data_IF_163287388437
#
_entry.id   IF_163287388437
#
_cell.length_a   1.000
_cell.length_b   1.000
_cell.length_c   1.000
_cell.angle_alpha   90.00
_cell.angle_beta   90.00
_cell.angle_gamma   90.00
#
_symmetry.space_group_name_H-M   'P 1'
#
loop_
_entity.id
_entity.type
_entity.pdbx_description
1 polymer ?
#
# COMPACT_ATOMS: atom_id res chain seq x y z
N UNK A 1 21.53 -11.70 9.47
CA UNK A 1 20.48 -10.43 8.98
C UNK A 1 21.88 -9.70 8.60
N UNK A 2 22.36 -9.07 7.40
CA UNK A 2 23.42 -8.49 6.25
C UNK A 2 23.07 -7.32 6.27
N UNK A 3 23.85 -6.55 6.00
CA UNK A 3 23.79 -5.09 5.56
C UNK A 3 22.99 -5.27 4.28
N UNK A 4 23.15 -6.44 3.75
CA UNK A 4 22.63 -5.93 2.32
C UNK A 4 21.17 -6.42 2.23
N UNK A 5 20.60 -6.58 3.24
CA UNK A 5 19.24 -6.99 3.47
C UNK A 5 18.36 -5.55 3.92
N UNK A 6 19.54 -4.32 3.90
CA UNK A 6 18.54 -3.37 4.12
C UNK A 6 18.69 -2.08 3.63
N UNK A 7 17.70 -1.17 3.06
CA UNK A 7 17.55 -0.06 2.90
C UNK A 7 17.02 0.89 3.35
N UNK A 8 18.14 2.12 3.36
CA UNK A 8 17.71 3.01 4.30
C UNK A 8 17.52 2.93 5.50
N UNK A 9 18.63 1.73 5.88
CA UNK A 9 18.75 1.21 7.25
C UNK A 9 17.19 0.45 8.18
N UNK A 10 15.89 0.31 7.12
CA UNK A 10 15.00 -1.03 7.01
C UNK A 10 15.50 -2.13 6.67
N UNK A 11 14.76 -2.98 7.15
CA UNK A 11 14.81 -4.12 6.14
C UNK A 11 14.03 -4.77 5.02
N UNK A 12 14.93 -4.85 4.08
CA UNK A 12 14.26 -5.08 2.58
C UNK A 12 13.99 -6.80 2.41
N UNK A 13 13.23 -7.26 2.70
CA UNK A 13 13.04 -9.02 2.58
C UNK A 13 12.12 -9.33 1.65
N UNK A 14 12.55 -10.41 0.99
CA UNK A 14 11.55 -11.42 0.45
C UNK A 14 10.74 -12.20 1.37
N UNK A 15 9.36 -12.35 0.47
CA UNK A 15 8.23 -13.01 1.19
C UNK A 15 9.34 -14.30 2.01
N UNK A 16 9.63 -15.10 1.66
CA UNK A 16 10.02 -16.00 2.08
C UNK A 16 11.03 -15.81 3.56
N UNK A 17 11.79 -14.55 3.53
CA UNK A 17 12.30 -13.96 4.67
C UNK A 17 11.35 -13.64 5.55
N UNK A 18 10.59 -12.90 5.31
CA UNK A 18 9.30 -11.99 6.19
C UNK A 18 8.66 -13.04 6.66
N UNK A 19 8.54 -14.19 6.12
CA UNK A 19 7.42 -15.04 6.21
C UNK A 19 7.82 -16.43 7.72
N UNK A 20 9.31 -16.18 7.41
CA UNK A 20 10.39 -17.09 8.91
C UNK A 20 10.38 -16.32 9.82
N UNK A 21 10.71 -14.97 9.36
CA UNK A 21 10.92 -13.94 10.58
C UNK A 21 9.59 -13.75 11.61
N UNK A 22 8.35 -13.46 10.70
CA UNK A 22 6.90 -13.58 11.44
C UNK A 22 7.13 -14.98 12.14
N UNK A 23 6.88 -16.24 11.35
CA UNK A 23 6.53 -17.76 12.63
C UNK A 23 8.22 -17.71 12.73
N UNK A 24 8.76 -17.24 13.31
CA UNK A 24 10.28 -17.24 14.40
C UNK A 24 9.61 -16.63 15.90
N UNK A 25 8.26 -15.53 15.50
CA UNK A 25 7.57 -15.10 16.70
C UNK A 25 8.87 -13.76 16.95
N UNK A 26 9.90 -13.32 16.25
CA UNK A 26 10.80 -12.21 15.98
C UNK A 26 9.89 -10.99 15.73
N UNK A 27 8.84 -11.20 15.52
CA UNK A 27 7.46 -9.67 15.16
C UNK A 27 6.87 -9.33 16.34
N UNK A 28 6.51 -10.98 17.08
CA UNK A 28 5.83 -10.63 18.12
C UNK A 28 6.54 -10.26 19.20
N UNK A 29 8.14 -10.48 19.36
CA UNK A 29 8.82 -9.87 20.58
C UNK A 29 8.87 -8.57 20.22
N UNK A 30 8.98 -8.09 18.88
CA UNK A 30 9.05 -6.73 18.45
C UNK A 30 7.96 -5.89 19.18
N UNK A 31 6.53 -6.72 18.73
CA UNK A 31 5.35 -5.78 19.44
C UNK A 31 5.48 -6.11 20.59
N UNK A 32 5.55 -7.19 21.31
CA UNK A 32 6.07 -7.08 22.67
C UNK A 32 5.87 -5.84 23.73
N UNK A 33 7.11 -6.07 22.86
CA UNK A 33 8.47 -4.28 23.07
C UNK A 33 7.68 -2.80 22.92
N UNK A 34 6.10 -2.94 22.54
CA UNK A 34 5.44 -1.59 22.33
C UNK A 34 5.70 -0.94 20.82
N UNK A 35 6.70 -1.80 19.95
CA UNK A 35 6.67 -1.38 18.27
C UNK A 35 5.81 -2.00 17.33
N UNK A 36 5.38 -0.34 16.77
CA UNK A 36 4.35 -1.07 15.74
C UNK A 36 5.06 -1.48 14.68
N UNK A 37 4.17 -2.53 13.94
CA UNK A 37 4.70 -3.34 12.66
C UNK A 37 4.54 -2.90 11.38
N UNK A 38 4.80 -2.62 10.50
CA UNK A 38 4.34 -1.69 9.20
C UNK A 38 5.06 -3.08 8.06
N UNK A 39 4.18 -3.52 6.85
CA UNK A 39 5.07 -3.62 5.83
C UNK A 39 4.36 -2.40 4.37
N UNK A 40 5.51 -2.71 3.73
CA UNK A 40 5.51 -1.64 2.37
C UNK A 40 5.99 -2.99 1.18
N UNK A 41 4.67 -3.07 0.42
CA UNK A 41 5.12 -4.08 -0.45
C UNK A 41 6.15 -3.18 -1.81
N UNK A 42 6.92 -4.29 -2.11
CA UNK A 42 7.69 -4.03 -3.38
C UNK A 42 8.02 -4.47 -4.27
N UNK A 43 6.57 -4.21 -5.07
CA UNK A 43 6.21 -4.81 -6.01
C UNK A 43 6.45 -4.17 -7.80
N UNK A 44 7.25 -4.59 -8.95
CA UNK A 44 7.40 -3.70 -9.76
C UNK A 44 6.68 -3.67 -10.75
N UNK A 45 5.60 -4.88 -10.15
CA UNK A 45 4.53 -5.16 -11.41
C UNK A 45 3.02 -3.97 -10.90
N UNK A 46 2.92 -4.04 -9.62
CA UNK A 46 2.09 -3.65 -9.14
C UNK A 46 1.57 -2.52 -7.76
N UNK A 47 0.82 -1.64 -7.97
CA UNK A 47 1.19 -0.81 -6.84
C UNK A 47 -0.38 -1.59 -5.49
N UNK A 48 -0.08 -1.17 -4.62
CA UNK A 48 -0.78 -1.24 -3.43
C UNK A 48 -1.30 -0.19 -2.59
N UNK A 49 -2.16 0.16 -3.02
CA UNK A 49 -3.07 1.79 -2.71
C UNK A 49 -3.66 1.42 -1.63
N UNK A 50 -3.12 2.63 -0.84
CA UNK A 50 -3.60 2.29 0.70
C UNK A 50 -4.67 3.39 0.87
N UNK A 51 -6.09 3.35 1.50
CA UNK A 51 -6.91 3.70 1.84
C UNK A 51 -6.97 3.80 3.35
N UNK A 52 -6.30 4.76 4.16
CA UNK A 52 -6.29 4.48 5.79
C UNK A 52 -7.36 5.34 6.74
N UNK A 53 -7.79 4.55 7.70
CA UNK A 53 -8.80 5.45 8.73
C UNK A 53 -9.88 4.65 8.16
N UNK A 54 -10.12 4.18 7.21
CA UNK A 54 -11.93 4.00 6.70
C UNK A 54 -12.77 3.68 8.02
N UNK A 55 -13.92 4.86 8.41
CA UNK A 55 -14.64 4.47 9.88
C UNK A 55 -15.76 3.11 9.58
N UNK A 56 -15.84 2.46 10.02
CA UNK A 56 -16.94 1.35 9.67
C UNK A 56 -16.59 0.09 9.21
N UNK A 57 -17.16 -0.66 8.70
CA UNK A 57 -17.53 -1.33 7.81
C UNK A 57 -18.28 -1.34 6.52
N UNK A 58 -19.01 -0.38 7.28
CA UNK A 58 -20.07 0.49 6.23
C UNK A 58 -19.36 0.99 5.64
N UNK A 59 -18.14 1.92 5.80
CA UNK A 59 -17.68 2.63 4.82
C UNK A 59 -16.68 1.97 3.85
N UNK A 60 -16.26 0.42 4.31
CA UNK A 60 -15.61 -0.29 3.51
C UNK A 60 -16.56 -0.74 2.56
N UNK A 61 -17.78 -1.39 2.83
CA UNK A 61 -18.99 -1.74 1.74
C UNK A 61 -19.23 -0.52 1.17
N UNK A 62 -19.43 0.24 1.37
CA UNK A 62 -19.79 1.75 0.22
C UNK A 62 -18.55 1.44 -0.73
N UNK A 63 -17.16 1.54 -0.58
CA UNK A 63 -16.56 1.27 -1.18
C UNK A 63 -16.39 0.40 -2.18
N UNK A 64 -17.11 -1.25 -1.99
CA UNK A 64 -17.23 -2.28 -2.60
C UNK A 64 -18.56 -2.17 -3.72
N UNK A 65 -19.52 -1.30 -3.23
CA UNK A 65 -20.47 -1.23 -3.72
C UNK A 65 -20.62 0.24 -4.81
N UNK A 66 -19.42 1.12 -4.53
CA UNK A 66 -19.03 1.87 -5.62
C UNK A 66 -17.83 1.45 -7.18
N UNK A 67 -17.65 -0.01 -6.46
CA UNK A 67 -16.75 -0.69 -7.56
C UNK A 67 -14.99 -1.03 -7.35
N UNK A 68 -14.89 -0.56 -5.95
CA UNK A 68 -13.48 -1.05 -5.61
C UNK A 68 -13.53 -2.46 -4.90
N UNK A 69 -12.17 -3.30 -5.70
CA UNK A 69 -12.05 -4.67 -4.95
C UNK A 69 -11.25 -4.58 -4.15
N UNK A 70 -10.68 -4.62 -2.64
CA UNK A 70 -10.32 -4.50 -2.06
C UNK A 70 -9.04 -6.23 -2.13
N UNK A 71 -7.76 -5.93 -1.84
CA UNK A 71 -6.71 -6.92 -2.03
C UNK A 71 -6.81 -7.40 -0.81
N UNK A 72 -6.98 -6.48 0.38
CA UNK A 72 -6.98 -6.45 1.65
C UNK A 72 -7.37 -5.53 2.37
N UNK A 73 -8.07 -6.09 3.11
CA UNK A 73 -9.23 -5.26 4.18
C UNK A 73 -8.54 -5.62 5.77
N UNK A 74 -8.09 -5.08 6.20
CA UNK A 74 -7.52 -4.95 7.91
C UNK A 74 -8.26 -3.98 8.94
N UNK A 75 -9.03 -4.70 10.56
CA UNK A 75 -9.42 -3.67 11.06
C UNK A 75 -8.44 -3.66 11.86
N UNK A 76 -7.84 -2.35 12.29
CA UNK A 76 -6.31 -1.50 12.88
C UNK A 76 -6.71 -1.18 14.21
N UNK A 77 -8.30 -1.09 14.22
CA UNK A 77 -8.81 -0.90 15.92
C UNK A 77 -10.11 -0.81 15.88
N UNK A 78 -10.88 -0.48 17.14
CA UNK A 78 -12.58 -0.69 17.12
C UNK A 78 -13.06 0.88 16.51
N UNK A 79 -14.02 -0.07 15.18
CA UNK A 79 -14.71 0.86 13.73
C UNK A 79 -13.48 1.97 13.03
N UNK A 80 -12.04 1.04 12.84
CA UNK A 80 -11.05 1.68 12.24
C UNK A 80 -10.31 0.54 10.80
N UNK A 81 -10.73 0.72 10.25
CA UNK A 81 -10.10 0.18 8.64
C UNK A 81 -9.12 0.80 7.70
N UNK A 82 -7.90 -0.32 7.39
CA UNK A 82 -6.97 0.08 6.63
C UNK A 82 -7.38 -0.96 5.50
N UNK A 83 -7.79 0.12 3.96
CA UNK A 83 -8.26 -0.73 2.58
C UNK A 83 -6.98 -1.06 2.01
N UNK A 84 -6.75 -2.33 1.30
CA UNK A 84 -5.95 -2.05 0.19
C UNK A 84 -6.08 -2.54 -1.14
N UNK A 85 -5.70 -1.59 -2.05
CA UNK A 85 -6.43 -1.57 -3.62
C UNK A 85 -5.25 -2.33 -4.28
N UNK A 86 -5.56 -3.21 -5.02
CA UNK A 86 -4.38 -3.56 -6.02
C UNK A 86 -4.23 -3.39 -7.53
N UNK A 87 -3.60 -2.54 -7.81
CA UNK A 87 -3.42 -2.48 -9.46
C UNK A 87 -1.91 -2.66 -9.92
N UNK A 88 -2.25 -2.85 -11.48
CA UNK A 88 -1.20 -3.26 -12.20
C UNK A 88 -0.53 -1.71 -12.55
N UNK A 89 0.75 -1.58 -12.27
CA UNK A 89 1.69 -0.66 -13.43
C UNK A 89 2.00 -0.70 -14.49
N UNK A 90 2.79 0.50 -14.34
CA UNK A 90 2.88 0.30 -15.89
C UNK A 90 4.73 1.05 -16.39
N UNK A 91 4.72 0.73 -17.10
CA UNK A 91 6.53 1.64 -17.66
C UNK A 91 6.15 3.12 -17.92
N UNK A 92 4.80 3.69 -17.36
CA UNK A 92 5.08 5.23 -17.94
C UNK A 92 5.83 6.22 -16.90
N UNK A 93 6.67 7.04 -17.40
CA UNK A 93 7.61 7.87 -16.30
C UNK A 93 6.99 8.24 -15.18
N UNK A 94 6.12 8.68 -14.86
CA UNK A 94 5.24 9.54 -13.74
C UNK A 94 4.40 8.70 -13.36
N UNK A 95 4.50 7.21 -13.35
CA UNK A 95 3.45 6.48 -12.78
C UNK A 95 3.57 6.38 -10.90
N UNK A 96 5.04 6.97 -10.40
CA UNK A 96 4.39 7.43 -8.87
C UNK A 96 3.68 8.67 -8.75
N UNK A 97 3.73 9.61 -9.52
CA UNK A 97 2.79 10.70 -9.47
C UNK A 97 1.57 10.46 -9.57
N UNK A 98 1.27 9.43 -10.53
CA UNK A 98 -0.40 8.84 -10.91
C UNK A 98 -1.02 8.40 -9.62
N UNK A 99 0.09 7.67 -9.19
CA UNK A 99 -0.49 6.97 -8.35
C UNK A 99 -0.75 7.46 -6.69
N UNK A 100 0.24 8.24 -6.63
CA UNK A 100 -0.11 9.64 -5.40
C UNK A 100 -1.20 10.00 -5.51
N UNK A 101 -1.25 10.68 -6.80
CA UNK A 101 -2.74 11.20 -7.26
C UNK A 101 -4.14 10.33 -6.76
N UNK A 102 -4.38 9.17 -7.14
CA UNK A 102 -5.41 8.21 -6.76
C UNK A 102 -5.44 8.15 -5.17
N UNK A 103 -4.17 8.18 -4.46
CA UNK A 103 -4.32 7.51 -3.54
C UNK A 103 -4.59 8.96 -2.52
N UNK A 104 -4.33 9.84 -2.91
CA UNK A 104 -4.56 11.37 -2.43
C UNK A 104 -5.89 11.23 -2.25
N UNK A 105 -6.83 10.92 -3.73
CA UNK A 105 -8.56 11.50 -3.94
C UNK A 105 -9.00 9.96 -2.88
N UNK A 106 -8.73 9.28 -3.08
CA UNK A 106 -9.09 7.69 -2.28
C UNK A 106 -9.69 8.13 -1.07
N UNK A 107 -7.82 8.40 -0.64
CA UNK A 107 -8.16 9.29 1.05
C UNK A 107 -9.27 10.23 1.65
N UNK A 108 -9.14 11.53 0.38
CA UNK A 108 -10.25 12.48 1.05
C UNK A 108 -11.55 11.96 0.99
N UNK A 109 -11.76 11.11 0.17
CA UNK A 109 -13.07 10.33 -0.01
C UNK A 109 -13.52 9.45 0.99
N UNK A 110 -12.69 8.37 1.56
CA UNK A 110 -13.06 7.30 2.15
C UNK A 110 -11.97 7.47 3.35
N UNK A 111 -10.93 7.91 3.54
CA UNK A 111 -9.64 7.67 4.68
C UNK A 111 -9.27 8.83 4.95
N UNK A 112 -8.25 8.76 5.90
CA UNK A 112 -7.49 9.98 5.96
C UNK A 112 -6.67 10.96 5.09
N UNK A 113 -7.32 12.10 4.80
CA UNK A 113 -6.82 12.78 3.80
C UNK A 113 -5.37 13.61 4.24
N UNK A 114 -4.26 13.12 5.02
CA UNK A 114 -3.23 13.42 5.38
C UNK A 114 -2.47 12.32 4.48
N UNK A 115 -3.13 11.04 3.99
CA UNK A 115 -2.16 10.06 3.06
C UNK A 115 -2.12 10.31 2.11
N UNK A 116 -1.04 10.94 1.38
CA UNK A 116 -0.69 11.15 0.08
C UNK A 116 0.40 10.00 -0.63
N UNK A 117 1.04 9.50 -0.35
CA UNK A 117 2.14 8.24 -0.90
C UNK A 117 1.39 7.13 -1.95
N UNK A 118 1.55 6.66 -3.08
CA UNK A 118 1.06 5.52 -3.61
C UNK A 118 2.12 4.28 -3.78
N UNK A 119 3.08 4.38 -2.21
CA UNK A 119 3.68 3.47 -1.76
C UNK A 119 3.91 4.05 -0.56
N UNK A 120 3.33 3.02 0.36
CA UNK A 120 3.15 3.10 1.87
C UNK A 120 2.88 2.72 2.31
N UNK A 121 3.43 1.85 3.69
CA UNK A 121 3.31 1.10 4.81
C UNK A 121 2.06 1.12 5.07
N UNK A 122 1.41 -0.14 5.46
CA UNK A 122 0.34 -0.21 6.17
C UNK A 122 0.64 -1.57 7.05
N UNK A 123 -0.48 -1.77 8.35
CA UNK A 123 0.12 -2.35 9.23
C UNK A 123 0.36 -4.42 9.60
N UNK A 124 0.96 -4.48 9.47
CA UNK A 124 1.53 -6.30 9.46
C UNK A 124 -0.28 -7.02 10.11
N UNK A 125 -1.04 -7.54 9.75
CA UNK A 125 -2.08 -8.25 10.80
C UNK A 125 -1.38 -9.11 11.94
N UNK A 126 -2.58 -9.30 12.75
CA UNK A 126 -2.04 -10.80 13.62
C UNK A 126 -1.12 -10.03 14.79
N UNK A 127 -0.59 -8.75 15.10
CA UNK A 127 -0.14 -8.12 15.73
C UNK A 127 -0.83 -6.93 16.75
N UNK A 128 -0.91 -6.29 17.58
CA UNK A 128 -1.46 -5.68 17.83
C UNK A 128 -0.97 -3.78 17.87
N UNK A 129 -2.02 -3.07 17.62
CA UNK A 129 -1.36 -1.58 17.19
C UNK A 129 -1.32 -1.02 18.90
N UNK A 130 -0.28 -0.51 18.75
CA UNK A 130 0.53 -0.33 20.01
C UNK A 130 0.67 1.73 19.76
N UNK A 131 -0.05 2.58 18.98
CA UNK A 131 -0.22 3.75 18.76
C UNK A 131 -1.00 3.72 20.06
N UNK A 132 -0.49 4.99 21.03
CA UNK A 132 -1.60 5.83 21.98
C UNK A 132 -2.80 5.53 21.41
N UNK A 133 -4.02 5.56 22.36
CA UNK A 133 -5.01 5.75 22.23
C UNK A 133 -6.20 5.03 20.92
N UNK A 134 -5.52 3.35 20.62
CA UNK A 134 -5.56 2.28 19.87
C UNK A 134 -5.97 1.34 20.57
N UNK A 135 -5.80 1.25 21.92
CA UNK A 135 -6.55 0.42 22.58
C UNK A 135 -5.59 -1.09 23.01
N UNK A 136 -4.36 -1.05 22.16
CA UNK A 136 -3.97 -2.39 21.95
C UNK A 136 -4.71 -2.93 21.12
N UNK A 137 -5.26 -2.63 20.06
CA UNK A 137 -6.51 -3.50 19.41
C UNK A 137 -5.23 -4.68 18.35
N UNK A 138 -5.47 -5.83 18.30
CA UNK A 138 -5.60 -6.90 17.35
C UNK A 138 -5.65 -6.53 16.13
N UNK A 139 -4.76 -6.18 14.94
CA UNK A 139 -5.26 -5.91 13.72
C UNK A 139 -5.26 -7.05 13.09
N UNK A 140 -6.61 -7.46 12.71
CA UNK A 140 -7.19 -8.43 12.17
C UNK A 140 -7.44 -8.21 10.67
N UNK A 141 -7.59 -9.31 9.89
CA UNK A 141 -7.55 -9.32 8.32
C UNK A 141 -9.56 -9.85 8.28
N UNK A 142 -10.07 -8.54 7.79
CA UNK A 142 -11.19 -8.93 6.98
C UNK A 142 -11.60 -9.68 6.00
N UNK A 143 -11.52 -11.06 6.36
CA UNK A 143 -11.64 -12.38 4.63
C UNK A 143 -13.20 -11.79 4.09
N UNK A 144 -14.12 -11.62 4.46
CA UNK A 144 -14.90 -11.37 3.74
C UNK A 144 -15.25 -10.00 3.18
N UNK A 145 -14.24 -9.17 3.25
CA UNK A 145 -14.24 -8.23 2.47
C UNK A 145 -12.87 -7.65 1.88
N UNK A 146 -12.12 -9.23 2.04
CA UNK A 146 -10.85 -8.73 1.07
C UNK A 146 -10.66 -9.70 -0.12
N UNK A 147 -10.23 -9.59 -1.27
CA UNK A 147 -10.11 -10.27 -2.36
C UNK A 147 -8.82 -10.45 -2.89
N UNK A 148 -7.87 -11.53 -2.28
CA UNK A 148 -6.25 -10.87 -2.42
C UNK A 148 -5.53 -11.04 -3.44
N UNK A 149 -6.30 -12.16 -4.57
CA UNK A 149 -6.06 -12.12 -5.61
C UNK A 149 -6.65 -11.42 -6.72
N UNK A 150 -7.71 -10.09 -6.55
CA UNK A 150 -8.14 -9.60 -7.39
C UNK A 150 -7.26 -8.34 -7.87
N UNK A 151 -7.27 -7.93 -9.25
CA UNK A 151 -6.97 -5.99 -9.09
C UNK A 151 -7.81 -5.72 -9.12
N UNK A 152 -8.39 -4.11 -8.92
CA UNK A 152 -9.37 -3.37 -8.51
C UNK A 152 -9.24 -2.90 -9.62
N UNK A 153 -10.56 -3.67 -10.65
CA UNK A 153 -10.45 -2.57 -11.81
C UNK A 153 -11.22 -1.28 -11.79
N UNK A 154 -12.01 -0.75 -11.22
CA UNK A 154 -12.11 0.95 -10.63
C UNK A 154 -11.13 1.73 -10.76
N UNK A 155 -10.41 1.23 -9.15
CA UNK A 155 -8.55 1.98 -9.12
C UNK A 155 -8.09 1.99 -10.43
N UNK A 156 -7.84 0.57 -10.93
CA UNK A 156 -6.87 0.77 -12.17
C UNK A 156 -7.28 1.56 -13.29
N UNK A 157 -8.71 2.09 -13.59
CA UNK A 157 -9.32 2.56 -14.35
C UNK A 157 -8.90 4.27 -14.10
N UNK A 158 -8.95 5.00 -12.27
CA UNK A 158 -8.80 5.88 -11.72
C UNK A 158 -6.99 6.17 -12.17
N UNK A 159 -6.07 5.25 -12.07
CA UNK A 159 -4.94 5.80 -12.50
C UNK A 159 -5.16 5.66 -13.86
N UNK A 160 -5.29 4.84 -14.54
CA UNK A 160 -5.57 5.24 -16.31
C UNK A 160 -5.77 6.77 -16.74
N UNK A 161 -6.35 7.64 -16.02
CA UNK A 161 -7.25 8.85 -15.96
C UNK A 161 -6.04 10.11 -15.30
N UNK A 162 -5.41 9.63 -14.27
CA UNK A 162 -4.63 9.86 -14.01
C UNK A 162 -2.70 10.19 -14.50
N UNK A 163 -3.06 8.88 -15.14
CA UNK A 163 -1.79 8.75 -16.18
C UNK A 163 -2.12 9.33 -17.71
N UNK A 164 -3.02 9.80 -18.11
CA UNK A 164 -3.49 9.94 -18.96
C UNK A 164 -3.69 12.01 -19.03
N UNK A 165 -4.15 12.52 -18.03
CA UNK A 165 -3.76 13.68 -17.16
C UNK A 165 -2.69 14.22 -17.69
N UNK A 166 -1.50 13.28 -16.64
CA UNK A 166 0.28 13.79 -16.59
C UNK A 166 0.92 13.73 -17.90
N UNK A 167 0.03 13.11 -18.77
CA UNK A 167 1.05 12.92 -20.28
C UNK A 167 0.59 14.20 -20.97
N UNK A 168 1.69 15.08 -21.43
CA UNK A 168 2.08 15.88 -22.04
C UNK A 168 0.98 16.01 -22.97
N UNK A 169 0.01 16.99 -23.61
CA UNK A 169 -0.56 17.18 -24.76
C UNK A 169 0.65 17.30 -26.04
N UNK A 170 0.57 16.52 -26.67
CA UNK A 170 1.00 16.66 -28.10
C UNK A 170 1.33 18.17 -28.66
N UNK A 171 1.86 18.88 -28.14
CA UNK A 171 1.92 20.34 -29.05
C UNK A 171 1.31 19.71 -30.45
N UNK A 172 0.74 20.62 -31.29
CA UNK A 172 0.69 20.33 -32.58
C UNK A 172 1.59 20.65 -33.34
N UNK A 173 2.37 19.91 -33.77
CA UNK A 173 2.99 19.70 -34.92
C UNK A 173 2.92 18.21 -35.87
N UNK A 174 2.52 19.12 -37.10
CA UNK A 174 1.88 17.50 -37.84
C UNK A 174 3.08 16.93 -38.43
N UNK A 175 2.99 15.68 -37.79
CA UNK A 175 4.31 14.01 -38.03
C UNK A 175 3.90 14.74 -40.03
N UNK A 176 5.43 14.51 -41.12
CA UNK A 176 5.47 15.03 -41.96
C UNK A 176 5.36 13.17 -41.94
N UNK A 177 4.86 12.60 -42.77
CA UNK A 177 4.46 11.35 -42.85
C UNK A 177 6.01 9.97 -43.63
N UNK A 178 5.72 9.54 -42.87
CA UNK A 178 7.24 8.42 -43.17
C UNK A 178 6.55 7.20 -42.80
N UNK A 179 6.45 6.65 -44.02
CA UNK A 179 6.03 4.91 -44.49
C UNK A 179 7.46 4.42 -43.94
N UNK A 180 7.14 3.22 -43.29
CA UNK A 180 8.52 1.88 -42.67
C UNK A 180 7.61 0.95 -41.84
N UNK A 181 8.23 -0.49 -42.93
CA UNK A 181 6.99 -1.51 -42.15
C UNK A 181 8.03 -2.40 -41.65
N UNK A 182 7.41 -3.33 -40.65
CA UNK A 182 7.80 -4.38 -40.60
C UNK A 182 8.40 -5.17 -39.19
N UNK A 183 7.08 -6.32 -38.62
CA UNK A 183 7.47 -7.00 -37.58
C UNK A 183 8.97 -7.34 -36.86
N UNK A 184 8.49 -7.42 -35.61
CA UNK A 184 8.65 -9.23 -34.94
C UNK A 184 8.61 -9.06 -33.09
N UNK A 185 7.67 -10.06 -33.05
CA UNK A 185 7.92 -10.32 -31.55
C UNK A 185 8.64 -10.72 -31.14
N UNK A 186 8.80 -10.98 -29.34
CA UNK A 186 9.70 -12.13 -28.73
C UNK A 186 9.04 -11.85 -27.21
N UNK A 187 9.34 -12.97 -26.05
CA UNK A 187 8.48 -13.98 -25.49
C UNK A 187 8.34 -13.00 -23.38
N UNK A 188 7.19 -13.57 -23.44
CA UNK A 188 7.29 -13.43 -21.42
C UNK A 188 7.61 -14.64 -21.03
N UNK A 189 8.96 -13.60 -20.10
CA UNK A 189 9.27 -14.62 -18.88
C UNK A 189 10.30 -13.78 -18.23
N UNK A 190 9.51 -13.55 -16.75
CA UNK A 190 10.13 -13.78 -15.80
C UNK A 190 9.10 -13.36 -14.17
N UNK A 191 8.98 -14.54 -13.39
CA UNK A 191 8.10 -14.40 -12.28
C UNK A 191 8.83 -13.26 -11.21
N UNK A 192 7.84 -12.98 -10.71
CA UNK A 192 7.31 -11.37 -10.08
C UNK A 192 7.85 -12.46 -8.09
N UNK A 193 8.96 -11.88 -7.87
CA UNK A 193 9.34 -11.77 -6.75
C UNK A 193 8.57 -10.64 -6.10
N UNK A 194 7.76 -10.74 -4.94
CA UNK A 194 7.46 -9.11 -4.45
C UNK A 194 7.93 -9.23 -3.31
N UNK A 195 8.89 -8.17 -3.24
CA UNK A 195 9.88 -8.05 -1.80
C UNK A 195 9.18 -6.91 -0.92
N UNK A 196 9.48 -6.45 0.48
CA UNK A 196 8.42 -6.07 0.96
C UNK A 196 9.76 -5.28 2.19
N UNK A 197 9.46 -4.25 2.54
CA UNK A 197 10.29 -3.05 3.43
C UNK A 197 9.05 -2.97 4.36
N UNK A 198 9.87 -3.52 5.30
CA UNK A 198 9.25 -3.15 6.64
C UNK A 198 9.97 -2.35 7.59
N UNK A 199 8.92 -1.65 8.66
CA UNK A 199 8.84 -0.42 9.09
C UNK A 199 8.42 -0.66 10.69
N UNK A 200 9.34 0.03 11.26
CA UNK A 200 9.51 -0.19 12.76
C UNK A 200 9.29 1.41 13.41
N UNK A 201 7.75 1.81 14.13
CA UNK A 201 7.78 2.82 14.43
C UNK A 201 7.65 2.37 16.09
N UNK A 202 8.46 3.28 16.64
CA UNK A 202 8.38 3.22 18.01
C UNK A 202 7.04 4.01 18.78
N UNK A 203 6.20 3.10 19.46
CA UNK A 203 5.20 4.60 20.10
C UNK A 203 5.83 5.37 20.52
N UNK A 204 5.09 6.97 19.82
CA UNK A 204 5.90 8.09 20.67
C UNK A 204 5.15 8.21 21.59
N UNK A 205 6.35 8.13 22.48
CA UNK A 205 5.64 8.49 24.22
C UNK A 205 4.52 9.72 23.91
N UNK A 206 3.00 9.79 24.46
CA UNK A 206 2.39 11.13 24.39
C UNK A 206 3.29 11.59 26.02
N UNK A 207 3.23 12.86 25.39
CA UNK A 207 3.72 13.87 27.11
C UNK A 207 3.06 13.62 28.48
N UNK A 208 4.14 12.98 29.12
CA UNK A 208 3.29 13.17 30.37
C UNK A 208 3.28 14.50 31.07
N UNK A 209 2.15 14.65 31.27
CA UNK A 209 1.99 16.29 31.90
C UNK A 209 2.57 16.41 33.14
N UNK A 210 4.04 16.97 33.18
CA UNK A 210 5.17 17.54 34.40
C UNK A 210 4.07 18.20 35.14
N UNK A 211 3.66 17.23 36.00
CA UNK A 211 2.56 18.50 37.17
C UNK A 211 3.69 19.20 37.93
N UNK A 212 2.80 20.31 37.61
CA UNK A 212 3.56 22.00 38.33
C UNK A 212 3.30 21.41 40.56
N UNK A 213 4.16 20.94 40.77
CA UNK A 213 4.41 21.14 42.67
C UNK A 213 5.65 22.03 42.78
#
# INVERSE_FOLDING_TARGET
MTDADRKNGEPFWQPNQLAAWVSSGAAAAMNARRFDIYITPMDPDHHYLLVDDVKGLEGVKAMRRLGYRPALVQRTSDGNYQVILKVSKTAFAREAEAANRVVQKLNRNFGDPKVSGGQHAFRLAGLRNKKPGRGDATVEIDWGESSPELICRRATTELEIERSSLTPLAGHTLPAAVISTNRNSRPLADLLTVSAMLQFAPALNADLPVGKG
#
